data_IF_904552454050
#
_entry.id   IF_904552454050
#
_cell.length_a   1.000
_cell.length_b   1.000
_cell.length_c   1.000
_cell.angle_alpha   90.00
_cell.angle_beta   90.00
_cell.angle_gamma   90.00
#
_symmetry.space_group_name_H-M   'P 1'
#
loop_
_entity.id
_entity.type
_entity.pdbx_description
1 polymer ?
#
# COMPACT_ATOMS: atom_id res chain seq x y z
N UNK A 1 -4.97 7.50 -4.25
CA UNK A 1 -4.38 5.78 -4.65
C UNK A 1 -5.35 5.38 -4.69
N UNK A 2 -5.56 4.64 -5.29
CA UNK A 2 -6.72 3.67 -5.55
C UNK A 2 -7.31 2.41 -4.95
N UNK A 3 -8.72 3.01 -4.34
CA UNK A 3 -9.40 2.35 -3.56
C UNK A 3 -9.05 1.26 -2.35
N UNK A 4 -8.09 2.11 -1.19
CA UNK A 4 -7.05 0.66 -0.60
C UNK A 4 -7.79 1.24 0.53
N UNK A 5 -7.71 0.24 1.56
CA UNK A 5 -7.87 1.10 3.07
C UNK A 5 -6.75 1.39 3.56
N UNK A 6 -7.08 2.24 4.59
CA UNK A 6 -5.48 2.69 5.34
C UNK A 6 -4.54 1.34 6.08
N UNK A 7 -5.92 -0.09 6.57
CA UNK A 7 -4.99 -1.10 7.00
C UNK A 7 -4.50 -1.77 5.64
N UNK A 8 -4.43 -1.48 4.32
CA UNK A 8 -4.48 -2.19 3.65
C UNK A 8 -2.95 -1.17 2.89
N UNK A 9 -2.80 -0.33 3.34
CA UNK A 9 -1.52 0.64 2.56
C UNK A 9 -0.66 0.57 4.28
N UNK A 10 -0.74 0.17 5.00
CA UNK A 10 -0.09 -0.17 6.39
C UNK A 10 0.65 -1.30 6.35
N UNK A 11 -0.65 -2.73 5.63
CA UNK A 11 0.05 -3.75 5.59
C UNK A 11 0.98 -3.99 4.25
N UNK A 12 0.81 -3.13 3.37
CA UNK A 12 1.97 -2.96 2.06
C UNK A 12 3.21 -2.39 2.53
N UNK A 13 3.26 -1.12 3.60
CA UNK A 13 3.79 -0.54 3.63
C UNK A 13 5.29 -1.49 4.59
N UNK A 14 4.63 -2.63 5.78
CA UNK A 14 5.39 -3.65 6.61
C UNK A 14 5.78 -4.63 5.71
N UNK A 15 5.45 -4.95 4.36
CA UNK A 15 5.79 -5.84 3.78
C UNK A 15 6.84 -5.52 2.56
N UNK A 16 6.80 -4.07 2.47
CA UNK A 16 7.77 -3.21 1.74
C UNK A 16 8.88 -3.37 2.33
N UNK A 17 8.76 -3.30 3.52
CA UNK A 17 9.98 -3.03 4.65
C UNK A 17 10.45 -4.33 4.81
N UNK A 18 9.78 -5.43 4.73
CA UNK A 18 10.31 -6.88 4.88
C UNK A 18 11.14 -7.18 3.50
N UNK A 19 10.58 -6.84 2.38
CA UNK A 19 11.22 -7.12 1.58
C UNK A 19 12.48 -6.49 0.96
N UNK A 20 13.26 -5.48 2.05
CA UNK A 20 14.04 -4.50 1.66
C UNK A 20 14.18 -3.68 0.59
N UNK A 21 12.96 -2.77 0.49
CA UNK A 21 12.11 -2.00 -0.25
C UNK A 21 12.61 -2.53 -2.21
N UNK A 22 12.09 -3.87 -2.31
CA UNK A 22 12.85 -4.93 -3.04
C UNK A 22 11.08 -5.15 -3.76
N UNK A 23 10.43 -4.15 -4.67
CA UNK A 23 8.91 -4.27 -4.88
C UNK A 23 8.24 -5.44 -5.49
N UNK A 24 9.55 -6.32 -5.95
CA UNK A 24 9.38 -7.55 -6.44
C UNK A 24 9.39 -8.77 -5.58
N UNK A 25 9.86 -8.63 -4.19
CA UNK A 25 9.92 -9.41 -3.20
C UNK A 25 8.56 -9.25 -2.51
N UNK A 26 8.32 -7.90 -2.61
CA UNK A 26 7.16 -7.46 -1.86
C UNK A 26 5.79 -7.60 -1.89
N UNK A 27 5.81 -7.94 -3.27
CA UNK A 27 4.72 -7.96 -4.10
C UNK A 27 4.52 -10.01 -4.08
N UNK A 28 5.63 -10.54 -4.11
CA UNK A 28 5.19 -12.16 -3.71
C UNK A 28 5.05 -12.15 -2.42
N UNK A 29 5.64 -11.68 -0.95
CA UNK A 29 5.24 -11.52 0.19
C UNK A 29 3.68 -11.19 0.11
N UNK A 30 3.37 -10.19 -0.22
CA UNK A 30 2.19 -9.66 0.00
C UNK A 30 0.65 -10.51 -0.61
N UNK A 31 1.31 -11.31 -1.89
CA UNK A 31 0.16 -12.31 -2.13
C UNK A 31 0.13 -13.74 -1.63
N UNK A 32 1.17 -14.02 -0.87
CA UNK A 32 1.27 -15.14 -0.32
C UNK A 32 0.46 -14.98 1.44
N UNK A 33 0.30 -14.21 1.55
CA UNK A 33 0.18 -13.29 3.06
C UNK A 33 -1.54 -12.92 2.94
N UNK A 34 -1.48 -12.36 2.15
CA UNK A 34 -3.14 -12.00 1.64
C UNK A 34 -3.48 -12.25 0.32
N UNK A 35 -3.93 -13.53 0.17
CA UNK A 35 -4.08 -14.38 -1.07
C UNK A 35 -5.78 -13.41 -1.60
N UNK A 36 -6.68 -13.12 -0.51
CA UNK A 36 -8.03 -12.65 -1.04
C UNK A 36 -7.99 -10.86 -0.88
N UNK A 37 -6.80 -10.44 -1.13
CA UNK A 37 -6.82 -9.02 -1.39
C UNK A 37 -6.54 -8.59 -2.31
N UNK A 38 -6.69 -7.08 -3.02
CA UNK A 38 -6.54 -6.75 -4.33
C UNK A 38 -4.79 -6.31 -4.42
N UNK A 39 -4.64 -7.16 -5.63
CA UNK A 39 -2.98 -7.12 -5.96
C UNK A 39 -2.68 -5.53 -5.94
N UNK A 40 -1.67 -5.12 -5.45
CA UNK A 40 -0.96 -3.75 -5.93
C UNK A 40 0.28 -4.18 -6.89
N UNK A 41 0.37 -3.05 -7.63
CA UNK A 41 1.24 -3.22 -8.68
C UNK A 41 2.69 -3.49 -7.89
N UNK A 42 3.90 -3.65 -8.18
CA UNK A 42 5.33 -3.60 -7.77
C UNK A 42 5.69 -2.24 -7.45
N UNK A 43 5.11 -1.26 -8.25
CA UNK A 43 5.56 0.16 -8.27
C UNK A 43 4.93 1.30 -7.03
N UNK A 44 4.03 0.34 -6.43
CA UNK A 44 3.30 0.92 -5.56
C UNK A 44 3.74 0.73 -4.45
N UNK A 45 4.87 -0.21 -3.75
CA UNK A 45 5.24 -0.21 -2.50
C UNK A 45 6.26 0.82 -2.79
N UNK A 46 7.07 1.04 -3.79
CA UNK A 46 7.81 1.82 -3.71
C UNK A 46 6.96 3.66 -3.77
N UNK A 47 6.17 3.45 -4.29
CA UNK A 47 5.32 4.95 -4.12
C UNK A 47 4.70 4.53 -2.61
N UNK A 48 4.52 4.43 -1.84
CA UNK A 48 3.59 4.34 -0.71
C UNK A 48 4.99 4.52 0.70
N UNK A 49 5.99 3.96 0.28
CA UNK A 49 7.66 4.54 0.84
C UNK A 49 7.47 5.76 0.84
N UNK A 50 7.90 6.25 -0.44
CA UNK A 50 8.20 7.65 -0.76
C UNK A 50 7.02 8.80 -0.48
N UNK A 51 6.24 8.38 -0.46
CA UNK A 51 4.96 9.42 -0.06
C UNK A 51 5.60 9.59 1.95
N UNK A 52 5.41 8.58 2.22
CA UNK A 52 5.70 8.26 3.69
C UNK A 52 6.88 8.98 4.14
N UNK A 53 7.76 9.28 3.34
CA UNK A 53 9.30 9.66 3.65
C UNK A 53 9.03 11.61 3.27
N UNK A 54 8.16 11.86 2.12
CA UNK A 54 7.89 13.20 1.95
C UNK A 54 7.17 13.76 2.22
N UNK A 55 6.01 13.25 3.13
CA UNK A 55 4.32 13.79 3.32
C UNK A 55 3.99 13.34 4.69
N UNK A 56 5.12 12.32 5.57
CA UNK A 56 4.54 11.55 6.46
C UNK A 56 3.10 11.18 6.56
N UNK A 57 2.28 11.09 5.40
CA UNK A 57 0.82 10.78 5.60
C UNK A 57 0.60 10.07 4.14
N UNK A 58 0.01 9.43 4.20
CA UNK A 58 -0.79 8.23 2.97
C UNK A 58 -2.85 8.86 2.78
N UNK A 59 -3.06 9.59 1.90
CA UNK A 59 -4.28 9.72 1.39
C UNK A 59 -4.67 8.87 0.87
N UNK A 60 -5.39 8.13 1.73
CA UNK A 60 -6.65 7.48 1.35
C UNK A 60 -7.78 8.53 0.77
N UNK A 61 -8.04 8.34 -0.20
CA UNK A 61 -8.92 9.11 -1.30
C UNK A 61 -10.35 8.14 -1.10
N UNK A 62 -11.24 8.92 -0.06
CA UNK A 62 -12.69 8.39 0.44
C UNK A 62 -13.19 8.28 -0.47
N UNK A 63 -13.98 7.80 -1.33
CA UNK A 63 -15.16 8.29 -2.23
C UNK A 63 -16.10 9.45 -1.47
N UNK A 64 -16.11 10.74 -1.68
CA UNK A 64 -17.03 11.72 -1.31
C UNK A 64 -18.08 11.09 -0.39
N UNK A 65 -18.12 10.71 0.68
CA UNK A 65 -19.34 9.90 1.66
C UNK A 65 -20.25 11.43 1.98
N UNK A 66 -21.09 11.77 0.11
CA UNK A 66 -21.80 12.81 0.88
C UNK A 66 -22.39 13.40 1.91
N UNK A 67 -21.83 14.32 2.40
CA UNK A 67 -22.36 15.43 3.31
C UNK A 67 -23.91 15.91 3.37
N UNK A 68 -25.12 15.78 3.86
CA UNK A 68 -26.24 15.94 4.10
C UNK A 68 -26.36 17.50 4.50
#
# INVERSE_FOLDING_TARGET
MASYTHRELADMHLVNGMANCNGREALRMYRQKYPSRKMPSRSFFAIIHRILCETGSLDVHKPDSGRQ
#
